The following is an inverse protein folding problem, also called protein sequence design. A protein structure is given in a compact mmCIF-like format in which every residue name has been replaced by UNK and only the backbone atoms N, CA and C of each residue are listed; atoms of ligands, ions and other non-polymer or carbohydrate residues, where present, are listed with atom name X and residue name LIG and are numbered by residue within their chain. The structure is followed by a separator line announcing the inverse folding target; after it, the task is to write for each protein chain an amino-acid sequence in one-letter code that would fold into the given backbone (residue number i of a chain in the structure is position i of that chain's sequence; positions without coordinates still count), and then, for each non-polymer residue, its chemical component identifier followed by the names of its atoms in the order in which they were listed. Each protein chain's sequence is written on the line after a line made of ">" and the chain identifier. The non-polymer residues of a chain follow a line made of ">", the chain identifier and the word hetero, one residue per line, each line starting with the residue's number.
data_IF_853800063680
#
_entry.id   IF_853800063680
#
_cell.length_a   1.000
_cell.length_b   1.000
_cell.length_c   1.000
_cell.angle_alpha   90.00
_cell.angle_beta   90.00
_cell.angle_gamma   90.00
#
_symmetry.space_group_name_H-M   'P 1'
#
loop_
_entity.id
_entity.type
_entity.pdbx_description
1 polymer ?
#
# COMPACT_ATOMS: atom_id res chain seq x y z
N UNK A 1 -4.14 -2.44 -28.75
CA UNK A 1 -3.78 -3.72 -27.80
C UNK A 1 -2.41 -2.70 -26.71
N UNK A 2 -3.07 -1.96 -25.78
CA UNK A 2 -2.10 -1.67 -24.74
C UNK A 2 -2.37 -1.81 -23.30
N UNK A 3 -3.45 -2.34 -22.97
CA UNK A 3 -3.52 -2.30 -21.88
C UNK A 3 -3.25 -3.83 -20.89
N UNK A 4 -2.39 -4.74 -22.10
CA UNK A 4 -2.24 -5.87 -21.32
C UNK A 4 -0.59 -5.76 -21.22
N UNK A 5 0.23 -5.04 -21.37
CA UNK A 5 2.01 -4.38 -21.19
C UNK A 5 1.27 -3.49 -19.79
N UNK A 6 0.71 -3.25 -19.80
CA UNK A 6 0.73 -1.52 -18.72
C UNK A 6 0.27 -2.16 -17.35
N UNK A 7 0.14 -3.82 -16.77
CA UNK A 7 -0.44 -4.17 -15.46
C UNK A 7 0.67 -4.78 -14.96
N UNK A 8 0.97 -4.64 -13.96
CA UNK A 8 2.18 -5.22 -12.97
C UNK A 8 1.48 -6.85 -12.87
N UNK A 9 2.89 -7.72 -12.71
CA UNK A 9 2.76 -9.06 -12.79
C UNK A 9 1.66 -9.49 -11.87
N UNK A 10 1.25 -8.96 -10.43
CA UNK A 10 -0.14 -9.20 -9.58
C UNK A 10 -0.92 -9.39 -10.84
N UNK A 11 -1.49 -7.93 -11.24
CA UNK A 11 -2.84 -7.45 -12.09
C UNK A 11 -2.44 -8.91 -13.17
N UNK A 12 -1.99 -9.43 -13.78
CA UNK A 12 -1.91 -10.10 -14.56
C UNK A 12 -2.62 -11.60 -14.36
N UNK A 13 -2.10 -11.68 -13.25
CA UNK A 13 -2.86 -13.22 -12.26
C UNK A 13 -4.52 -12.88 -12.13
N UNK A 14 -4.48 -11.46 -11.44
CA UNK A 14 -5.97 -11.03 -11.56
C UNK A 14 -6.85 -11.26 -12.56
N UNK A 15 -5.91 -10.89 -13.52
CA UNK A 15 -6.59 -11.00 -15.02
C UNK A 15 -7.41 -12.43 -15.24
N UNK A 16 -6.79 -13.11 -15.41
CA UNK A 16 -6.26 -14.43 -15.36
C UNK A 16 -7.45 -15.41 -14.78
N UNK A 17 -7.27 -15.11 -13.38
CA UNK A 17 -8.12 -15.59 -12.55
C UNK A 17 -9.76 -14.73 -12.68
N UNK A 18 -9.63 -13.63 -13.10
CA UNK A 18 -10.81 -13.14 -13.09
C UNK A 18 -11.98 -13.80 -14.49
N UNK A 19 -11.08 -13.76 -15.54
CA UNK A 19 -11.07 -14.05 -17.33
C UNK A 19 -11.51 -15.61 -16.78
N UNK A 20 -10.40 -16.27 -16.16
CA UNK A 20 -10.96 -17.67 -15.78
C UNK A 20 -12.10 -18.31 -15.02
N UNK A 21 -12.68 -17.31 -13.93
CA UNK A 21 -14.07 -17.31 -13.18
C UNK A 21 -15.60 -16.80 -14.41
N UNK A 22 -15.32 -15.96 -15.18
CA UNK A 22 -16.22 -15.52 -16.09
C UNK A 22 -16.38 -16.56 -17.13
N UNK A 23 -15.18 -17.55 -17.28
CA UNK A 23 -15.50 -18.43 -18.60
C UNK A 23 -16.03 -19.65 -17.58
N UNK A 24 -16.12 -19.80 -16.45
CA UNK A 24 -16.23 -21.21 -15.65
C UNK A 24 -18.07 -20.63 -15.64
N UNK A 25 -18.00 -19.37 -14.85
CA UNK A 25 -19.82 -18.83 -14.75
C UNK A 25 -20.50 -19.11 -16.05
N UNK A 26 -20.03 -19.05 -17.13
CA UNK A 26 -20.63 -18.68 -18.71
C UNK A 26 -20.50 -20.32 -18.78
N UNK A 27 -20.13 -21.19 -18.81
CA UNK A 27 -20.00 -22.50 -18.97
C UNK A 27 -21.55 -23.12 -17.59
N UNK A 28 -21.40 -22.46 -16.39
CA UNK A 28 -22.10 -23.04 -15.64
C UNK A 28 -23.65 -22.31 -15.78
N UNK A 29 -24.30 -21.14 -16.78
CA UNK A 29 -25.40 -20.68 -16.85
C UNK A 29 -25.61 -21.43 -17.76
N UNK A 30 -25.01 -22.19 -18.45
CA UNK A 30 -25.47 -22.90 -19.69
C UNK A 30 -25.97 -24.46 -19.58
N UNK A 31 -25.51 -24.54 -18.15
CA UNK A 31 -25.71 -26.21 -17.64
C UNK A 31 -27.03 -25.91 -17.37
N UNK A 32 -28.16 -26.68 -17.43
CA UNK A 32 -29.67 -26.67 -17.64
C UNK A 32 -30.23 -27.12 -15.90
N UNK A 33 -29.31 -27.80 -15.24
CA UNK A 33 -29.44 -27.71 -13.71
C UNK A 33 -29.18 -26.87 -12.84
N UNK A 34 -29.65 -25.66 -13.11
CA UNK A 34 -29.27 -24.65 -11.90
C UNK A 34 -29.48 -24.99 -10.56
N UNK A 35 -28.24 -25.52 -9.74
CA UNK A 35 -28.67 -25.74 -8.61
C UNK A 35 -28.04 -24.52 -7.69
N UNK A 36 -29.18 -23.42 -6.94
CA UNK A 36 -28.99 -22.93 -6.50
C UNK A 36 -27.90 -22.60 -5.49
N UNK A 37 -27.18 -23.84 -4.79
CA UNK A 37 -26.45 -23.96 -3.60
C UNK A 37 -25.11 -23.85 -4.22
N UNK A 38 -25.07 -23.88 -5.98
CA UNK A 38 -23.07 -23.55 -6.20
C UNK A 38 -23.81 -22.20 -6.89
N UNK A 39 -24.55 -21.85 -6.82
CA UNK A 39 -24.81 -20.20 -7.48
C UNK A 39 -24.34 -19.05 -6.10
N UNK A 40 -24.40 -19.57 -5.02
CA UNK A 40 -24.40 -19.58 -3.73
C UNK A 40 -23.06 -19.40 -3.27
N UNK A 41 -22.53 -20.65 -3.41
CA UNK A 41 -20.99 -20.65 -3.35
C UNK A 41 -20.10 -19.78 -4.32
N UNK A 42 -20.72 -20.11 -5.22
CA UNK A 42 -19.49 -19.03 -6.42
C UNK A 42 -19.81 -17.14 -5.73
N UNK A 43 -20.69 -17.20 -5.58
CA UNK A 43 -21.27 -15.64 -4.83
C UNK A 43 -20.17 -15.12 -3.71
N UNK A 44 -20.21 -16.07 -2.73
CA UNK A 44 -19.22 -16.30 -1.32
C UNK A 44 -18.09 -16.43 -1.72
N UNK A 45 -17.45 -17.48 -2.80
CA UNK A 45 -15.63 -17.36 -3.19
C UNK A 45 -15.63 -16.12 -4.26
N UNK A 46 -16.38 -15.09 -4.48
CA UNK A 46 -16.38 -13.81 -5.20
C UNK A 46 -15.88 -13.04 -4.66
N UNK A 47 -17.39 -12.83 -3.32
CA UNK A 47 -16.75 -11.66 -2.34
C UNK A 47 -15.70 -12.09 -1.39
N UNK A 48 -15.31 -13.37 -0.71
CA UNK A 48 -14.01 -13.61 -0.13
C UNK A 48 -13.21 -13.19 -1.11
N UNK A 49 -12.99 -13.71 -2.28
CA UNK A 49 -11.64 -12.80 -3.22
C UNK A 49 -11.80 -11.32 -3.40
N UNK A 50 -12.86 -11.18 -3.98
CA UNK A 50 -12.88 -9.26 -3.65
C UNK A 50 -12.44 -8.70 -1.91
N UNK A 51 -13.04 -9.40 -1.24
CA UNK A 51 -12.69 -8.71 0.58
C UNK A 51 -11.14 -8.83 0.53
N UNK A 52 -10.72 -9.91 0.46
CA UNK A 52 -9.24 -10.59 0.41
C UNK A 52 -8.78 -9.05 -0.78
N UNK A 53 -8.99 -9.23 -1.30
CA UNK A 53 -8.49 -8.13 -2.54
C UNK A 53 -8.39 -6.53 -2.26
N UNK A 54 -9.66 -6.24 -1.86
CA UNK A 54 -9.69 -4.99 -0.82
C UNK A 54 -9.02 -4.67 0.55
N UNK A 55 -8.69 -6.14 1.20
CA UNK A 55 -8.03 -6.07 1.96
C UNK A 55 -6.62 -6.06 1.53
N UNK A 56 -5.84 -6.40 1.00
CA UNK A 56 -4.49 -6.65 0.49
C UNK A 56 -4.26 -5.21 -0.71
N UNK A 57 -4.98 -4.35 -1.43
CA UNK A 57 -4.85 -3.02 -2.10
C UNK A 57 -4.94 -1.92 -1.45
N UNK A 58 -6.42 -2.06 -1.05
CA UNK A 58 -7.07 -0.77 -0.86
C UNK A 58 -6.88 -0.15 0.91
N UNK A 59 -6.93 -1.31 1.93
CA UNK A 59 -6.74 -1.12 3.37
C UNK A 59 -5.45 -0.58 3.58
N UNK A 60 -4.85 -0.95 3.01
CA UNK A 60 -3.60 -0.22 3.50
C UNK A 60 -3.39 1.17 2.87
N UNK A 61 -4.00 1.85 1.58
CA UNK A 61 -3.71 2.91 1.55
C UNK A 61 -4.78 3.73 2.32
N UNK A 62 -5.44 3.10 2.64
CA UNK A 62 -6.90 3.77 3.32
C UNK A 62 -6.36 4.22 4.91
N UNK A 63 -5.50 3.39 5.52
CA UNK A 63 -5.14 3.42 6.19
C UNK A 63 -3.51 4.07 6.61
N UNK A 64 -3.37 4.24 5.37
CA UNK A 64 -2.20 5.07 5.27
C UNK A 64 -2.10 6.76 5.95
N UNK A 65 -1.96 6.71 7.37
CA UNK A 65 -2.49 7.90 7.96
C UNK A 65 -1.15 8.95 7.39
N UNK A 66 -1.61 9.88 6.89
CA UNK A 66 -0.82 11.19 6.24
C UNK A 66 -0.18 11.11 7.62
N UNK A 67 1.57 10.91 7.38
CA UNK A 67 3.14 11.35 8.04
C UNK A 67 2.72 13.18 8.14
N UNK A 68 2.41 13.64 7.06
CA UNK A 68 2.41 14.74 6.95
C UNK A 68 1.74 15.62 8.04
N UNK A 69 0.59 15.33 8.56
CA UNK A 69 -0.53 15.85 9.45
C UNK A 69 0.13 14.68 10.65
N UNK A 70 1.32 13.92 10.88
CA UNK A 70 1.86 13.71 11.91
C UNK A 70 2.93 14.28 12.52
N UNK A 71 4.11 14.74 11.57
CA UNK A 71 5.18 15.53 11.46
C UNK A 71 5.03 16.62 12.10
N UNK A 72 5.79 16.63 12.81
CA UNK A 72 5.66 18.29 13.73
C UNK A 72 7.29 18.85 14.00
N UNK A 73 7.35 20.03 14.33
CA UNK A 73 8.95 20.56 14.49
C UNK A 73 8.36 21.03 16.12
N UNK A 74 9.31 20.61 16.93
CA UNK A 74 9.01 20.79 18.64
C UNK A 74 10.61 20.97 18.89
N UNK A 75 10.72 22.98 19.69
CA UNK A 75 12.12 22.94 20.07
C UNK A 75 13.11 22.45 18.81
N UNK A 76 13.18 22.60 17.69
CA UNK A 76 13.94 22.64 16.83
C UNK A 76 14.34 21.05 16.53
N UNK A 77 13.31 20.53 16.71
CA UNK A 77 13.54 18.58 16.58
C UNK A 77 12.42 18.38 15.66
N UNK A 78 12.57 17.44 14.95
CA UNK A 78 11.19 16.63 13.99
C UNK A 78 10.54 15.80 14.83
N UNK A 79 9.37 15.99 15.22
CA UNK A 79 8.22 15.21 16.22
C UNK A 79 7.71 14.17 14.81
N UNK A 80 7.41 12.72 14.66
CA UNK A 80 6.46 12.22 14.36
C UNK A 80 5.64 11.34 15.04
N UNK A 81 4.13 11.65 15.12
CA UNK A 81 3.02 11.42 16.02
C UNK A 81 3.58 11.19 17.33
N UNK A 82 4.26 12.11 17.54
CA UNK A 82 5.05 12.49 19.48
C UNK A 82 6.30 11.76 19.83
N UNK A 83 6.67 11.16 18.73
CA UNK A 83 8.07 10.81 18.60
C UNK A 83 9.12 11.49 18.25
N UNK A 84 10.41 12.19 18.99
CA UNK A 84 11.08 13.05 18.36
C UNK A 84 12.23 12.52 18.07
N UNK A 85 12.92 12.77 16.81
CA UNK A 85 14.15 12.62 16.67
C UNK A 85 15.11 13.19 17.30
N UNK A 86 15.63 11.78 17.94
CA UNK A 86 17.08 12.23 18.92
C UNK A 86 18.38 13.15 18.22
N UNK A 87 19.17 14.18 18.32
CA UNK A 87 20.03 14.85 17.85
C UNK A 87 21.37 13.76 17.27
N UNK A 88 21.21 12.41 17.96
CA UNK A 88 22.08 11.58 17.12
C UNK A 88 21.90 10.64 16.08
N UNK A 89 20.11 11.10 15.35
CA UNK A 89 20.43 10.31 14.08
C UNK A 89 20.78 11.02 13.07
N UNK A 90 21.49 10.06 12.36
CA UNK A 90 22.02 10.65 11.12
C UNK A 90 21.48 10.22 10.22
N UNK A 91 20.72 9.24 9.85
CA UNK A 91 20.18 7.71 8.67
C UNK A 91 18.94 7.79 9.04
N UNK A 92 18.19 8.63 7.54
CA UNK A 92 16.30 7.26 7.84
C UNK A 92 16.50 7.05 6.42
N UNK A 93 15.65 6.03 6.72
CA UNK A 93 15.71 5.21 5.38
C UNK A 93 13.77 5.74 4.69
N UNK A 94 13.68 6.06 3.31
CA UNK A 94 12.43 6.74 3.19
C UNK A 94 12.30 5.95 2.08
N UNK A 95 11.21 5.49 1.30
CA UNK A 95 11.22 4.25 0.10
C UNK A 95 9.73 4.11 -0.16
N UNK A 96 9.93 3.39 -1.05
CA UNK A 96 8.31 3.09 -1.43
C UNK A 96 8.27 1.13 -1.13
N UNK A 97 6.89 1.00 -0.87
CA UNK A 97 6.46 -0.59 -0.31
C UNK A 97 6.23 -1.18 -1.78
N UNK A 98 5.43 -0.42 -2.60
CA UNK A 98 5.34 -1.01 -3.96
C UNK A 98 5.58 0.26 -4.91
N UNK A 99 5.69 -0.20 -6.30
CA UNK A 99 5.50 1.25 -7.45
C UNK A 99 4.23 1.83 -7.14
N UNK A 100 3.19 0.93 -6.47
CA UNK A 100 1.88 2.10 -6.17
C UNK A 100 1.42 1.84 -4.64
N UNK A 101 2.37 1.46 -3.70
CA UNK A 101 2.41 1.16 -2.50
C UNK A 101 1.96 2.25 -1.87
N UNK A 102 1.95 2.55 -0.69
CA UNK A 102 1.89 3.28 0.12
C UNK A 102 4.36 3.63 0.39
N UNK A 103 4.00 5.19 0.82
CA UNK A 103 5.87 5.25 1.07
C UNK A 103 5.71 4.84 2.67
N UNK A 104 6.94 4.44 2.77
CA UNK A 104 7.36 4.35 4.33
C UNK A 104 8.30 4.77 4.59
N UNK A 105 9.03 5.44 5.86
CA UNK A 105 9.67 6.29 6.53
C UNK A 105 9.95 5.31 7.48
N UNK A 106 11.52 4.72 7.97
CA UNK A 106 12.34 4.36 8.86
C UNK A 106 13.09 5.19 9.56
N UNK A 107 12.79 4.59 10.47
CA UNK A 107 14.61 5.46 11.93
C UNK A 107 15.30 4.35 12.00
N UNK A 108 16.80 4.28 11.13
CA UNK A 108 17.77 2.64 11.47
C UNK A 108 17.85 2.54 12.96
N UNK A 109 17.62 4.05 14.26
CA UNK A 109 17.93 3.51 15.36
C UNK A 109 16.36 3.34 16.47
N UNK A 110 15.32 2.99 15.68
CA UNK A 110 13.73 3.29 16.13
C UNK A 110 13.20 1.45 16.14
N UNK A 111 14.61 0.95 16.51
CA UNK A 111 13.72 -0.92 16.13
C UNK A 111 13.40 -1.15 15.03
N UNK A 112 13.46 -0.47 14.19
CA UNK A 112 12.65 -0.92 12.68
C UNK A 112 11.51 -0.37 12.77
N UNK A 113 10.71 0.66 13.34
CA UNK A 113 9.67 1.14 13.35
C UNK A 113 9.34 1.80 11.92
N UNK A 114 8.17 1.45 11.33
CA UNK A 114 7.85 1.92 10.09
C UNK A 114 6.76 2.44 9.99
N UNK A 115 6.68 3.63 9.28
CA UNK A 115 5.55 4.53 9.10
C UNK A 115 4.99 4.85 7.25
N UNK A 116 3.77 4.33 7.44
CA UNK A 116 3.24 4.07 6.56
C UNK A 116 2.22 5.41 5.86
N UNK A 117 2.67 5.79 4.88
CA UNK A 117 2.32 7.22 4.59
C UNK A 117 1.69 7.22 3.01
N UNK A 118 0.51 7.68 2.73
CA UNK A 118 0.15 8.48 1.04
C UNK A 118 1.67 8.64 0.12
N UNK A 119 1.79 7.61 -0.92
CA UNK A 119 2.72 7.87 -1.97
C UNK A 119 3.16 9.02 -2.38
N UNK A 120 1.77 10.11 -2.37
CA UNK A 120 1.88 11.53 -3.07
C UNK A 120 2.33 12.44 -1.98
N UNK A 121 2.24 12.03 -0.64
CA UNK A 121 3.74 12.96 0.41
C UNK A 121 4.56 12.76 0.24
N UNK A 122 5.27 11.81 -0.64
CA UNK A 122 6.65 11.07 -0.39
C UNK A 122 7.59 12.50 -0.90
N UNK A 123 7.51 13.19 -1.57
CA UNK A 123 8.22 14.45 -2.34
C UNK A 123 8.31 15.45 -1.17
N UNK A 124 6.80 15.85 -0.47
CA UNK A 124 6.68 16.75 0.84
C UNK A 124 7.51 16.26 1.96
N UNK A 125 7.63 15.18 2.31
CA UNK A 125 7.70 14.51 3.51
C UNK A 125 9.34 14.65 3.55
N UNK A 126 10.05 14.00 2.50
CA UNK A 126 11.66 14.59 2.06
C UNK A 126 11.87 15.98 1.84
N UNK A 127 11.23 16.92 1.20
CA UNK A 127 11.66 18.55 1.62
C UNK A 127 11.63 18.90 3.12
N UNK A 128 10.27 18.42 3.79
CA UNK A 128 10.25 18.71 5.50
C UNK A 128 11.21 18.20 6.22
N UNK A 129 12.39 17.30 5.79
CA UNK A 129 12.94 16.83 6.84
C UNK A 129 14.52 17.12 6.15
N UNK A 130 14.45 17.15 5.03
CA UNK A 130 15.87 18.16 4.57
C UNK A 130 15.76 20.13 4.74
N UNK A 131 14.92 20.48 5.00
CA UNK A 131 14.32 21.88 5.65
C UNK A 131 14.92 21.97 7.62
N UNK A 132 14.22 20.69 7.97
CA UNK A 132 14.14 20.90 9.23
C UNK A 132 15.37 20.28 10.27
N UNK A 133 16.14 18.77 9.14
CA UNK A 133 17.07 18.29 9.53
C UNK A 133 17.74 17.94 8.31
N UNK A 134 18.72 18.79 8.02
CA UNK A 134 19.61 18.91 7.06
C UNK A 134 20.88 17.69 7.26
N UNK A 135 21.57 17.99 8.66
CA UNK A 135 22.06 17.27 8.61
C UNK A 135 22.01 15.30 9.03
N UNK A 136 20.51 14.82 8.50
CA UNK A 136 20.01 14.05 8.78
C UNK A 136 20.44 13.25 6.71
N UNK A 137 21.08 11.97 6.76
CA UNK A 137 20.93 11.16 5.41
C UNK A 137 19.87 10.60 5.45
N UNK A 138 19.20 11.03 3.76
CA UNK A 138 18.26 10.24 3.66
C UNK A 138 18.96 8.95 2.35
N UNK A 139 18.29 7.72 2.98
CA UNK A 139 18.70 6.55 2.00
C UNK A 139 17.40 6.20 1.15
N UNK A 140 17.33 6.02 -0.17
CA UNK A 140 16.21 5.61 -0.86
C UNK A 140 15.87 4.36 -1.30
N UNK A 141 14.85 3.67 -0.51
CA UNK A 141 14.58 2.65 -1.16
C UNK A 141 13.25 2.11 -1.99
#
# INVERSE_FOLDING_TARGET
>A
MAGWHSLSYPGKWLFILLVGLLATAFLFSQWERQQPLMMVFYLLTLLVAAGNYLRARVLPQLTARSLLADLSVKDGQICIAGFSFSAAVQKLVLGKQSKKGPAFLQLAWNGGQLWLFPLDELPQVEQFILQHAPHIEIIRE
#
